data_IF_521520957662
#
_entry.id   IF_521520957662
#
_cell.length_a   1.000
_cell.length_b   1.000
_cell.length_c   1.000
_cell.angle_alpha   90.00
_cell.angle_beta   90.00
_cell.angle_gamma   90.00
#
_symmetry.space_group_name_H-M   'P 1'
#
loop_
_entity.id
_entity.type
_entity.pdbx_description
1 polymer ?
#
# COMPACT_ATOMS: atom_id res chain seq x y z
N UNK A 1 -2.69 -19.14 -0.65
CA UNK A 1 -1.72 -19.31 -1.97
C UNK A 1 -1.39 -18.01 -2.16
N UNK A 2 0.04 -18.06 -2.04
CA UNK A 2 1.07 -16.58 -1.90
C UNK A 2 1.13 -16.44 -3.47
N UNK A 3 0.40 -15.20 -4.09
CA UNK A 3 0.93 -15.15 -5.36
C UNK A 3 2.43 -14.37 -5.58
N UNK A 4 3.21 -14.95 -5.68
CA UNK A 4 4.56 -14.61 -6.18
C UNK A 4 4.71 -13.91 -7.75
N UNK A 5 5.18 -13.04 -7.63
CA UNK A 5 4.92 -12.22 -9.56
C UNK A 5 6.69 -12.28 -9.55
N UNK A 6 6.86 -12.37 -10.64
CA UNK A 6 8.38 -12.28 -11.19
C UNK A 6 8.52 -10.53 -11.77
N UNK A 7 9.66 -9.73 -11.38
CA UNK A 7 9.70 -8.36 -11.37
C UNK A 7 10.27 -8.85 -12.75
N UNK A 8 10.76 -7.36 -13.60
CA UNK A 8 11.43 -7.36 -14.83
C UNK A 8 13.00 -8.01 -14.69
N UNK A 9 13.94 -7.90 -13.43
CA UNK A 9 15.07 -8.12 -13.11
C UNK A 9 15.14 -9.80 -12.22
N UNK A 10 14.58 -10.97 -12.48
CA UNK A 10 14.02 -12.19 -12.03
C UNK A 10 13.90 -12.48 -10.71
N UNK A 11 13.48 -11.45 -10.26
CA UNK A 11 13.29 -11.31 -8.66
C UNK A 11 12.05 -11.33 -8.08
N UNK A 12 11.46 -12.63 -7.38
CA UNK A 12 10.69 -13.05 -7.01
C UNK A 12 9.86 -11.67 -5.69
N UNK A 13 9.10 -10.96 -6.30
CA UNK A 13 8.36 -10.17 -5.41
C UNK A 13 6.98 -10.44 -5.21
N UNK A 14 6.69 -10.13 -3.53
CA UNK A 14 5.16 -10.58 -3.00
C UNK A 14 4.49 -8.81 -3.42
N UNK A 15 3.55 -8.96 -4.07
CA UNK A 15 2.52 -7.55 -4.10
C UNK A 15 2.34 -7.20 -2.50
N UNK A 16 1.53 -8.14 -1.68
CA UNK A 16 0.99 -8.00 -0.72
C UNK A 16 2.50 -7.26 0.54
N UNK A 17 3.78 -7.95 0.22
CA UNK A 17 4.41 -7.38 1.17
C UNK A 17 4.96 -5.82 0.50
N UNK A 18 4.82 -5.28 -0.23
CA UNK A 18 5.26 -4.41 -1.01
C UNK A 18 4.31 -3.43 -0.77
N UNK A 19 2.78 -3.59 -1.01
CA UNK A 19 1.91 -2.48 -0.71
C UNK A 19 1.97 -2.57 0.99
N UNK A 20 2.35 -3.67 1.78
CA UNK A 20 1.96 -3.10 3.39
C UNK A 20 3.00 -2.21 3.65
N UNK A 21 4.74 -2.52 2.86
CA UNK A 21 5.60 -1.71 3.32
C UNK A 21 5.56 0.13 2.67
N UNK A 22 4.67 -0.10 1.71
CA UNK A 22 4.52 1.34 1.40
C UNK A 22 3.20 2.47 2.39
N UNK A 23 2.45 1.61 3.27
CA UNK A 23 1.98 2.38 4.14
C UNK A 23 2.79 2.43 5.34
N UNK A 24 2.63 3.65 6.22
CA UNK A 24 3.24 3.48 7.52
C UNK A 24 1.83 3.29 8.41
N UNK A 25 2.60 3.08 10.07
CA UNK A 25 1.46 2.46 11.08
C UNK A 25 1.03 3.98 11.19
N UNK A 26 -0.36 3.70 11.70
CA UNK A 26 -1.52 4.69 12.57
C UNK A 26 -0.40 4.99 13.26
N UNK A 27 -0.44 6.35 13.51
CA UNK A 27 -0.28 7.28 14.92
C UNK A 27 -0.89 8.71 15.09
N UNK A 28 -1.05 8.46 16.19
CA UNK A 28 -2.04 9.54 16.98
C UNK A 28 -1.27 11.23 17.00
N UNK A 29 -1.73 11.91 16.10
CA UNK A 29 -0.69 13.17 16.18
C UNK A 29 -2.07 14.65 16.58
N UNK A 30 -2.01 15.08 17.43
CA UNK A 30 -2.92 15.95 17.57
C UNK A 30 -4.53 15.36 18.61
N UNK A 31 -5.31 16.16 17.78
CA UNK A 31 -6.46 15.38 17.46
C UNK A 31 -6.88 14.16 16.58
N UNK A 32 -6.20 13.77 15.58
CA UNK A 32 -6.11 13.08 14.54
C UNK A 32 -5.32 11.53 15.23
N UNK A 33 -5.68 11.01 13.91
CA UNK A 33 -4.80 9.88 13.99
C UNK A 33 -4.42 9.71 12.23
N UNK A 34 -2.99 9.52 11.88
CA UNK A 34 -2.40 10.15 10.77
C UNK A 34 -2.00 8.79 9.85
N UNK A 35 -1.51 8.43 8.85
CA UNK A 35 -0.73 7.28 8.04
C UNK A 35 -0.57 8.40 6.79
N UNK A 36 0.72 7.79 6.10
CA UNK A 36 0.53 8.10 4.89
C UNK A 36 1.13 6.42 4.25
N UNK A 37 0.57 6.79 2.97
CA UNK A 37 0.37 5.64 1.87
C UNK A 37 1.33 6.18 0.64
N UNK A 38 2.45 5.71 0.13
CA UNK A 38 3.19 5.70 -1.12
C UNK A 38 2.81 5.08 -2.35
N UNK A 39 2.18 6.06 -3.22
CA UNK A 39 1.49 5.14 -4.21
C UNK A 39 2.52 4.86 -5.28
N UNK A 40 3.32 6.21 -5.24
CA UNK A 40 4.65 6.25 -6.52
C UNK A 40 5.55 6.54 -5.59
N UNK A 41 7.23 6.47 -6.22
CA UNK A 41 8.56 7.19 -5.77
C UNK A 41 8.22 8.88 -5.44
N UNK A 42 7.35 8.91 -5.77
CA UNK A 42 7.29 11.28 -6.16
C UNK A 42 5.60 11.09 -5.94
N UNK A 43 4.70 10.11 -5.21
CA UNK A 43 3.54 10.08 -4.59
C UNK A 43 3.11 9.76 -3.29
N UNK A 44 3.71 10.39 -2.05
CA UNK A 44 2.94 9.93 -0.96
C UNK A 44 1.68 10.76 -0.59
N UNK A 45 0.95 10.36 0.41
CA UNK A 45 -0.17 10.79 0.38
C UNK A 45 -0.62 10.56 1.69
N UNK A 46 -0.82 11.36 2.53
CA UNK A 46 -1.57 11.80 4.05
C UNK A 46 -2.80 11.55 4.32
N UNK A 47 -2.95 10.31 5.12
CA UNK A 47 -4.62 10.41 5.46
C UNK A 47 -4.84 10.82 6.98
N UNK A 48 -5.57 11.56 7.60
CA UNK A 48 -5.99 11.57 8.33
C UNK A 48 -7.24 11.15 8.74
N UNK A 49 -7.70 11.29 10.52
CA UNK A 49 -9.00 10.82 10.71
C UNK A 49 -9.23 11.29 11.97
N UNK A 50 -10.45 11.41 12.65
CA UNK A 50 -10.39 11.86 13.64
C UNK A 50 -11.08 10.27 14.97
N UNK A 51 -11.53 9.82 14.31
CA UNK A 51 -11.42 7.83 14.71
C UNK A 51 -10.52 6.94 14.53
N UNK A 52 -9.99 6.65 15.50
CA UNK A 52 -8.79 5.20 15.12
C UNK A 52 -9.27 3.75 14.07
N UNK A 53 -10.86 3.86 14.86
CA UNK A 53 -10.75 2.39 14.05
C UNK A 53 -11.09 2.64 12.11
N UNK A 54 -11.19 4.07 11.86
CA UNK A 54 -11.36 4.54 10.57
C UNK A 54 -9.87 4.33 10.33
N UNK A 55 -9.34 4.67 10.70
CA UNK A 55 -8.07 5.06 10.22
C UNK A 55 -7.38 3.43 9.73
N UNK A 56 -7.45 2.73 10.65
CA UNK A 56 -6.85 1.42 10.47
C UNK A 56 -7.51 1.14 9.49
N UNK A 57 -9.65 0.40 9.49
CA UNK A 57 -9.59 0.07 8.28
C UNK A 57 -9.47 0.86 7.13
N UNK A 58 -9.52 2.23 6.71
CA UNK A 58 -9.43 2.82 5.71
C UNK A 58 -8.21 2.39 5.32
N UNK A 59 -6.49 2.42 5.62
CA UNK A 59 -5.45 1.68 5.89
C UNK A 59 -5.29 0.21 5.13
N UNK A 60 -6.26 -0.29 5.82
CA UNK A 60 -6.18 -1.51 4.94
C UNK A 60 -6.77 -1.61 4.14
N UNK A 61 -7.82 -1.04 3.92
CA UNK A 61 -8.44 -1.07 1.99
C UNK A 61 -7.43 -0.43 1.22
N UNK A 62 -7.11 0.71 1.75
CA UNK A 62 -5.94 1.14 1.00
C UNK A 62 -5.09 0.29 0.14
N UNK A 63 -4.28 -0.59 1.17
CA UNK A 63 -3.14 -1.48 1.04
C UNK A 63 -3.40 -2.65 0.19
N UNK A 64 -4.73 -2.52 0.33
CA UNK A 64 -5.44 -3.63 -0.47
C UNK A 64 -5.53 -3.59 -2.23
N UNK A 65 -6.03 -1.93 -2.16
CA UNK A 65 -6.09 -1.46 -3.79
C UNK A 65 -4.76 -1.37 -4.13
N UNK A 66 -3.74 -1.18 -3.84
CA UNK A 66 -2.27 -0.84 -3.85
C UNK A 66 -1.99 -2.33 -3.94
N UNK A 67 -2.14 -2.93 -3.58
CA UNK A 67 -1.97 -4.46 -4.11
C UNK A 67 -2.12 -5.00 -5.33
N UNK A 68 -3.38 -4.85 -5.23
CA UNK A 68 -4.28 -4.77 -7.16
C UNK A 68 -3.48 -4.16 -8.14
N UNK A 69 -3.24 -3.01 -7.80
CA UNK A 69 -2.44 -1.92 -8.65
C UNK A 69 -1.14 -2.72 -9.31
N UNK A 70 -0.78 -3.00 -7.94
CA UNK A 70 1.19 -3.46 -8.63
C UNK A 70 0.83 -5.22 -8.92
N UNK A 71 -0.18 -5.41 -8.90
CA UNK A 71 -0.63 -6.90 -10.12
C UNK A 71 -1.16 -6.42 -11.02
N UNK A 72 -1.95 -5.93 -11.21
CA UNK A 72 -2.31 -4.96 -12.77
C UNK A 72 -0.96 -4.54 -13.88
N UNK A 73 -0.29 -3.79 -12.67
CA UNK A 73 0.82 -3.41 -13.28
C UNK A 73 1.97 -4.48 -13.80
N UNK A 74 2.38 -5.11 -12.84
CA UNK A 74 3.63 -6.37 -13.52
C UNK A 74 2.61 -6.93 -14.83
N UNK A 75 1.26 -7.44 -14.99
CA UNK A 75 0.72 -7.94 -15.85
C UNK A 75 0.89 -6.63 -17.08
N UNK A 76 0.78 -5.96 -16.91
CA UNK A 76 0.75 -4.93 -18.70
C UNK A 76 2.00 -4.91 -18.74
N UNK A 77 3.36 -5.24 -17.77
CA UNK A 77 4.68 -5.09 -18.66
C UNK A 77 5.11 -6.11 -19.13
N UNK A 78 4.80 -6.92 -18.76
CA UNK A 78 4.63 -8.24 -19.22
C UNK A 78 4.09 -8.90 -20.53
N UNK A 79 3.89 -8.18 -21.15
CA UNK A 79 3.17 -8.00 -22.65
C UNK A 79 3.77 -7.21 -23.58
#
# INVERSE_FOLDING_TARGET
MSNIIESHFGTLMSPKKIAAGAASSVRKQGAFYVFSLRVDSDDIREYSFTDRQRAESAREVLISHLEQKIISDAKRTGS
#
